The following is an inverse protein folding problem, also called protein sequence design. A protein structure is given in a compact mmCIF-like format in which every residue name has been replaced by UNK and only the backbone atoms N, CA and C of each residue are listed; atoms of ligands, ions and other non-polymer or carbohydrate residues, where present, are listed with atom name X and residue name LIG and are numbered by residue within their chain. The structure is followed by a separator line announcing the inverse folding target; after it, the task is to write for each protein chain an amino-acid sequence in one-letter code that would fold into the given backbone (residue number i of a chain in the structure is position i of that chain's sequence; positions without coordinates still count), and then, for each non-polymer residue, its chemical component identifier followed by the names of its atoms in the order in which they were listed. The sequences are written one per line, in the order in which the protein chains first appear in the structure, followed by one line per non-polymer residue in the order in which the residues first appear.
data_IF_520654796377
#
_entry.id   IF_520654796377
#
_cell.length_a   1.000
_cell.length_b   1.000
_cell.length_c   1.000
_cell.angle_alpha   90.00
_cell.angle_beta   90.00
_cell.angle_gamma   90.00
#
_symmetry.space_group_name_H-M   'P 1'
#
loop_
_entity.id
_entity.type
_entity.pdbx_description
1 polymer ?
#
# COMPACT_ATOMS: atom_id res chain seq x y z
N UNK A 1 -17.19 57.63 -8.24
CA UNK A 1 -16.25 57.19 -7.21
C UNK A 1 -16.66 55.55 -7.41
N UNK A 2 -16.02 54.55 -7.97
CA UNK A 2 -17.05 53.57 -7.53
C UNK A 2 -15.39 52.77 -6.60
N UNK A 3 -16.09 52.14 -5.70
CA UNK A 3 -15.24 51.48 -4.41
C UNK A 3 -15.13 49.86 -5.33
N UNK A 4 -13.63 49.64 -6.07
CA UNK A 4 -13.60 48.62 -6.08
C UNK A 4 -13.45 47.92 -4.50
N UNK A 5 -14.33 46.75 -4.07
CA UNK A 5 -13.78 45.92 -2.76
C UNK A 5 -12.78 45.11 -3.30
N UNK A 6 -11.59 45.53 -2.73
CA UNK A 6 -10.56 44.29 -3.16
C UNK A 6 -10.79 43.61 -1.84
N UNK A 7 -11.07 42.07 -2.16
CA UNK A 7 -11.54 40.68 -1.59
C UNK A 7 -9.71 39.93 -1.99
N UNK A 8 -8.82 41.14 -1.55
CA UNK A 8 -7.79 39.82 -0.68
C UNK A 8 -8.08 38.70 -0.20
N UNK A 9 -8.06 37.74 -0.46
CA UNK A 9 -8.61 36.72 0.38
C UNK A 9 -7.34 36.63 1.05
N UNK A 10 -7.38 36.18 2.65
CA UNK A 10 -6.37 36.24 3.23
C UNK A 10 -5.56 34.72 3.06
N UNK A 11 -4.23 34.80 3.76
CA UNK A 11 -3.71 33.28 3.50
C UNK A 11 -4.35 32.12 4.08
N UNK A 12 -5.13 32.04 5.18
CA UNK A 12 -6.01 31.78 6.06
C UNK A 12 -6.79 30.85 4.92
N UNK A 13 -7.58 31.34 4.02
CA UNK A 13 -8.35 31.01 3.11
C UNK A 13 -7.72 30.79 2.36
N UNK A 14 -6.58 30.76 1.82
CA UNK A 14 -5.54 29.98 0.52
C UNK A 14 -5.46 28.36 0.89
N UNK A 15 -4.91 28.75 2.88
CA UNK A 15 -4.45 27.49 3.43
C UNK A 15 -5.94 26.38 3.44
N UNK A 16 -6.97 26.98 3.94
CA UNK A 16 -8.59 26.01 3.79
C UNK A 16 -8.85 25.32 2.77
N UNK A 17 -8.83 26.24 1.58
CA UNK A 17 -9.31 26.19 0.13
C UNK A 17 -8.40 25.14 -0.21
N UNK A 18 -7.18 25.00 -0.46
CA UNK A 18 -6.17 24.24 -0.77
C UNK A 18 -6.33 22.85 0.60
N UNK A 19 -6.31 22.66 1.21
CA UNK A 19 -7.13 21.56 2.50
C UNK A 19 -8.31 20.52 2.02
N UNK A 20 -8.81 21.33 1.42
CA UNK A 20 -9.92 21.57 0.97
C UNK A 20 -10.20 20.73 -0.11
N UNK A 21 -9.01 21.59 -1.07
CA UNK A 21 -9.17 20.40 -2.66
C UNK A 21 -8.36 18.91 -2.07
N UNK A 22 -7.18 19.23 -1.74
CA UNK A 22 -6.77 18.30 -1.06
C UNK A 22 -7.78 16.98 -0.66
N UNK A 23 -8.44 17.36 0.66
CA UNK A 23 -9.41 16.83 1.14
C UNK A 23 -10.56 16.12 -0.02
N UNK A 24 -11.19 17.22 -0.85
CA UNK A 24 -11.60 16.74 -1.57
C UNK A 24 -10.97 15.77 -2.88
N UNK A 25 -10.13 15.65 -2.99
CA UNK A 25 -8.95 15.10 -4.22
C UNK A 25 -9.28 13.62 -3.75
N UNK A 26 -8.96 13.39 -2.35
CA UNK A 26 -8.73 11.92 -1.33
C UNK A 26 -10.17 12.01 -0.59
N UNK A 27 -11.12 12.64 -0.38
CA UNK A 27 -12.53 12.05 -0.45
C UNK A 27 -12.78 11.82 -1.56
N UNK A 28 -13.82 10.52 -1.68
CA UNK A 28 -13.08 9.72 -3.28
C UNK A 28 -13.88 9.99 -4.30
N UNK A 29 -13.09 10.74 -5.11
CA UNK A 29 -13.15 10.21 -6.33
C UNK A 29 -12.89 8.20 -6.14
N UNK A 30 -13.92 8.00 -5.88
CA UNK A 30 -13.72 6.81 -5.32
C UNK A 30 -12.82 5.27 -6.67
N UNK A 31 -11.46 5.65 -6.81
CA UNK A 31 -11.02 4.72 -7.55
C UNK A 31 -11.10 3.17 -7.31
N UNK A 32 -12.05 3.04 -5.84
CA UNK A 32 -12.21 1.79 -4.82
C UNK A 32 -12.27 1.41 -6.18
N UNK A 33 -14.29 1.68 -7.03
CA UNK A 33 -15.00 1.15 -8.05
C UNK A 33 -14.31 1.14 -9.47
N UNK A 34 -13.45 1.27 -10.17
CA UNK A 34 -12.69 1.02 -11.23
C UNK A 34 -11.89 0.27 -11.45
N UNK A 35 -11.08 0.74 -9.39
CA UNK A 35 -10.18 -0.75 -9.25
C UNK A 35 -10.61 -1.92 -9.32
N UNK A 36 -12.28 -2.17 -8.38
CA UNK A 36 -13.11 -3.18 -8.13
C UNK A 36 -12.99 -3.61 -9.72
N UNK A 37 -13.44 -2.95 -10.58
CA UNK A 37 -14.07 -3.53 -11.75
C UNK A 37 -13.06 -4.02 -12.62
N UNK A 38 -11.51 -2.93 -12.66
CA UNK A 38 -10.59 -3.64 -13.01
C UNK A 38 -9.76 -4.91 -12.86
N UNK A 39 -10.03 -5.33 -11.36
CA UNK A 39 -9.42 -6.99 -10.87
C UNK A 39 -10.56 -7.58 -11.21
N UNK A 40 -11.59 -7.45 -11.27
CA UNK A 40 -13.36 -8.64 -11.74
C UNK A 40 -12.77 -8.70 -12.95
N UNK A 41 -12.58 -7.88 -13.86
CA UNK A 41 -12.25 -7.86 -15.60
C UNK A 41 -10.99 -8.74 -15.83
N UNK A 42 -9.97 -8.58 -15.54
CA UNK A 42 -8.42 -9.84 -15.12
C UNK A 42 -8.75 -10.86 -14.69
N UNK A 43 -9.90 -10.87 -13.36
CA UNK A 43 -10.02 -12.25 -12.88
C UNK A 43 -11.05 -13.09 -14.11
N UNK A 44 -11.82 -12.39 -14.60
CA UNK A 44 -12.65 -13.20 -15.43
C UNK A 44 -11.98 -13.44 -16.71
N UNK A 45 -10.77 -12.74 -17.61
CA UNK A 45 -9.64 -13.15 -18.38
C UNK A 45 -9.31 -14.46 -17.91
N UNK A 46 -8.97 -14.60 -16.29
CA UNK A 46 -8.14 -15.80 -15.74
C UNK A 46 -8.81 -16.49 -15.88
N UNK A 47 -10.06 -16.49 -15.70
CA UNK A 47 -11.54 -17.88 -15.69
C UNK A 47 -11.84 -18.46 -16.62
N UNK A 48 -11.54 -17.35 -18.45
CA UNK A 48 -11.92 -18.04 -19.13
C UNK A 48 -10.68 -18.43 -20.06
N UNK A 49 -9.43 -17.89 -19.30
CA UNK A 49 -8.12 -18.49 -19.84
C UNK A 49 -7.95 -20.34 -19.20
N UNK A 50 -8.89 -20.19 -18.01
CA UNK A 50 -8.67 -21.82 -16.90
C UNK A 50 -9.77 -22.85 -17.45
N UNK A 51 -10.67 -21.98 -18.66
CA UNK A 51 -12.04 -23.03 -19.47
C UNK A 51 -13.16 -23.12 -18.09
N UNK A 52 -12.92 -22.11 -17.39
CA UNK A 52 -13.70 -22.16 -16.10
C UNK A 52 -13.84 -23.33 -15.05
N UNK A 53 -11.84 -23.38 -15.38
CA UNK A 53 -11.68 -24.43 -14.01
C UNK A 53 -11.34 -23.33 -12.46
N UNK A 54 -11.62 -23.13 -11.54
CA UNK A 54 -11.40 -22.97 -10.12
C UNK A 54 -10.57 -23.58 -9.89
N UNK A 55 -9.63 -22.89 -8.66
CA UNK A 55 -8.57 -23.61 -7.32
C UNK A 55 -8.78 -24.93 -7.54
N UNK A 56 -8.01 -25.94 -7.50
CA UNK A 56 -7.80 -27.22 -7.20
C UNK A 56 -8.69 -27.55 -6.02
N UNK A 57 -8.97 -28.57 -5.36
CA UNK A 57 -9.76 -28.76 -4.46
C UNK A 57 -8.73 -29.69 -3.78
N UNK A 58 -9.06 -30.11 -2.61
CA UNK A 58 -8.39 -30.62 -1.46
C UNK A 58 -7.26 -32.11 -2.04
N UNK A 59 -7.78 -32.52 -3.12
CA UNK A 59 -7.59 -33.54 -3.92
C UNK A 59 -6.16 -33.39 -5.30
N UNK A 60 -6.51 -32.06 -5.15
CA UNK A 60 -5.75 -31.63 -6.28
C UNK A 60 -6.51 -31.31 -7.85
N UNK A 61 -8.06 -32.11 -7.75
CA UNK A 61 -8.77 -31.81 -9.01
C UNK A 61 -9.37 -29.91 -9.22
N UNK A 62 -9.33 -29.92 -10.58
CA UNK A 62 -9.70 -28.51 -11.21
C UNK A 62 -11.51 -28.59 -11.06
N UNK A 63 -12.00 -28.31 -10.25
CA UNK A 63 -13.01 -27.87 -10.02
C UNK A 63 -14.13 -26.86 -11.13
N UNK A 64 -14.75 -27.39 -11.96
CA UNK A 64 -15.76 -25.94 -12.71
C UNK A 64 -16.72 -25.58 -11.90
N UNK A 65 -16.32 -24.24 -11.89
CA UNK A 65 -16.68 -23.13 -11.22
C UNK A 65 -17.71 -22.24 -12.51
N UNK A 66 -19.17 -21.65 -12.31
CA UNK A 66 -19.68 -20.88 -13.01
C UNK A 66 -18.78 -19.51 -12.37
N UNK A 67 -19.03 -18.41 -13.15
CA UNK A 67 -18.09 -16.85 -13.22
C UNK A 67 -18.33 -16.11 -11.87
N UNK A 68 -19.54 -16.86 -11.51
CA UNK A 68 -20.10 -15.94 -10.36
C UNK A 68 -19.02 -16.70 -9.29
N UNK A 69 -19.28 -18.23 -9.02
CA UNK A 69 -18.73 -18.89 -7.69
C UNK A 69 -17.21 -18.30 -7.99
N UNK A 70 -16.42 -18.27 -9.34
CA UNK A 70 -14.77 -18.15 -9.60
C UNK A 70 -14.53 -16.53 -8.93
N UNK A 71 -15.26 -15.49 -9.24
CA UNK A 71 -15.15 -14.47 -8.36
C UNK A 71 -15.64 -13.82 -7.15
N UNK A 72 -16.64 -14.81 -6.89
CA UNK A 72 -17.21 -13.96 -5.40
C UNK A 72 -17.42 -15.42 -4.78
N UNK A 73 -16.61 -16.59 -4.52
CA UNK A 73 -16.63 -17.28 -3.76
C UNK A 73 -17.03 -18.07 -2.61
N UNK A 74 -18.29 -18.32 -1.95
CA UNK A 74 -19.02 -18.09 -1.19
C UNK A 74 -18.43 -18.17 0.19
N UNK A 75 -17.42 -19.22 0.26
CA UNK A 75 -16.75 -19.33 1.41
C UNK A 75 -15.44 -18.25 1.84
N UNK A 76 -15.55 -17.65 0.75
CA UNK A 76 -14.26 -16.19 0.90
C UNK A 76 -15.29 -15.12 2.02
N UNK A 77 -16.14 -15.14 0.74
CA UNK A 77 -16.94 -13.90 1.19
C UNK A 77 -17.89 -13.42 2.13
N UNK A 78 -18.12 -14.85 2.76
CA UNK A 78 -19.23 -14.85 4.06
C UNK A 78 -18.40 -14.88 4.75
N UNK A 79 -17.07 -15.44 4.93
CA UNK A 79 -16.07 -15.43 5.76
C UNK A 79 -16.02 -14.77 7.34
N UNK A 80 -15.62 -14.92 8.20
CA UNK A 80 -15.83 -14.00 9.51
C UNK A 80 -14.81 -12.56 9.06
N UNK A 81 -13.32 -13.21 8.30
CA UNK A 81 -12.31 -12.17 8.20
C UNK A 81 -12.80 -11.41 7.38
N UNK A 82 -13.63 -11.68 6.10
CA UNK A 82 -13.54 -10.52 4.89
C UNK A 82 -14.84 -9.44 5.38
N UNK A 83 -15.63 -9.68 6.42
CA UNK A 83 -16.62 -9.00 7.64
C UNK A 83 -15.85 -7.76 7.67
N UNK A 84 -14.54 -8.38 8.74
CA UNK A 84 -13.29 -7.78 9.14
C UNK A 84 -13.04 -6.71 8.34
N UNK A 85 -12.80 -7.12 7.19
CA UNK A 85 -11.65 -5.98 5.76
C UNK A 85 -13.33 -5.16 5.71
N UNK A 86 -14.47 -6.11 5.34
CA UNK A 86 -15.00 -4.43 5.08
C UNK A 86 -15.59 -3.27 6.53
N UNK A 87 -15.45 -3.75 7.77
CA UNK A 87 -15.76 -2.88 8.46
C UNK A 87 -14.30 -1.84 8.63
N UNK A 88 -13.04 -2.60 8.66
CA UNK A 88 -12.05 -1.39 8.75
C UNK A 88 -11.37 -1.07 7.55
N UNK A 89 -11.98 -0.87 6.54
CA UNK A 89 -12.19 -0.10 4.98
C UNK A 89 -13.50 1.04 5.30
N UNK A 90 -14.37 1.17 5.78
CA UNK A 90 -15.16 1.49 6.23
C UNK A 90 -14.68 2.47 7.17
N UNK A 91 -14.29 2.30 8.00
CA UNK A 91 -13.46 2.77 9.46
C UNK A 91 -12.40 3.90 8.84
N UNK A 92 -11.90 3.51 8.12
CA UNK A 92 -10.45 3.53 7.37
C UNK A 92 -10.91 5.14 6.52
N UNK A 93 -11.80 4.63 5.53
CA UNK A 93 -12.15 5.38 4.92
C UNK A 93 -12.67 7.06 5.68
N UNK A 94 -13.29 7.26 6.55
CA UNK A 94 -13.06 8.00 7.56
C UNK A 94 -12.69 9.22 8.28
N UNK A 95 -11.33 8.15 8.48
CA UNK A 95 -10.17 8.51 9.30
C UNK A 95 -9.28 8.96 8.53
N UNK A 96 -8.68 8.54 7.15
CA UNK A 96 -7.77 8.56 6.36
C UNK A 96 -7.44 9.73 5.91
N UNK A 97 -8.40 10.52 5.45
CA UNK A 97 -8.04 12.43 4.96
C UNK A 97 -7.94 12.68 5.73
N UNK A 98 -7.94 13.07 7.25
CA UNK A 98 -7.80 13.65 8.38
C UNK A 98 -6.17 14.00 8.75
N UNK A 99 -5.64 12.86 8.46
CA UNK A 99 -3.92 12.60 8.71
C UNK A 99 -3.38 12.13 7.38
N UNK A 100 -3.62 12.02 6.32
CA UNK A 100 -3.25 11.42 5.09
C UNK A 100 -2.71 12.64 4.39
N UNK A 101 -4.05 13.86 4.29
CA UNK A 101 -3.84 15.01 3.65
C UNK A 101 -2.52 15.91 4.05
N UNK A 102 -3.08 16.39 5.21
CA UNK A 102 -1.91 17.06 5.80
C UNK A 102 -0.78 16.82 5.97
N UNK A 103 -0.33 15.35 5.94
CA UNK A 103 0.91 15.05 5.88
C UNK A 103 1.67 15.05 4.61
N UNK A 104 0.67 14.55 3.21
CA UNK A 104 1.16 15.22 1.91
C UNK A 104 1.03 16.23 1.34
N UNK A 105 0.64 17.74 1.90
CA UNK A 105 0.47 18.56 1.53
C UNK A 105 1.41 19.27 2.38
N UNK A 106 1.73 19.37 3.48
CA UNK A 106 3.02 19.61 4.62
C UNK A 106 4.44 18.75 3.93
N UNK A 107 4.52 17.93 3.61
CA UNK A 107 5.82 17.00 4.29
C UNK A 107 6.08 17.11 2.46
N UNK A 108 5.40 17.08 1.29
CA UNK A 108 6.01 16.70 -0.17
C UNK A 108 6.35 17.95 -0.64
N UNK A 109 6.05 19.20 -0.36
CA UNK A 109 6.22 20.09 -0.70
C UNK A 109 7.68 20.69 0.12
N UNK A 110 7.94 20.74 1.60
CA UNK A 110 8.86 20.93 2.40
C UNK A 110 10.36 20.11 1.89
N UNK A 111 10.25 18.42 1.42
CA UNK A 111 10.76 17.72 1.44
C UNK A 111 11.57 18.11 -0.42
N UNK A 112 10.25 18.25 -1.06
CA UNK A 112 10.75 19.24 -3.00
C UNK A 112 11.63 20.58 -2.37
N UNK A 113 11.26 21.05 -1.51
CA UNK A 113 12.03 22.62 -1.39
C UNK A 113 14.03 22.38 -0.82
N UNK A 114 13.64 21.19 0.18
CA UNK A 114 15.07 20.91 0.72
C UNK A 114 15.60 20.23 0.05
N UNK A 115 15.53 19.61 -1.25
CA UNK A 115 16.35 18.91 -2.18
C UNK A 115 16.80 20.21 -3.41
N UNK A 116 15.75 21.14 -3.66
CA UNK A 116 16.16 22.18 -4.72
C UNK A 116 17.36 22.70 -3.87
N UNK A 117 17.14 23.17 -2.49
CA UNK A 117 18.24 24.23 -2.08
C UNK A 117 19.51 23.47 -1.61
N UNK A 118 19.05 22.14 -1.51
CA UNK A 118 20.28 21.12 -1.32
C UNK A 118 21.14 21.17 -3.03
N UNK A 119 20.73 20.66 -4.20
CA UNK A 119 20.93 20.89 -5.13
C UNK A 119 21.64 22.24 -5.94
N UNK A 120 21.05 23.48 -5.40
CA UNK A 120 21.31 24.62 -5.37
C UNK A 120 22.94 24.44 -5.03
N UNK A 121 22.95 24.09 -3.64
CA UNK A 121 24.01 24.48 -2.96
C UNK A 121 25.48 23.70 -3.42
N UNK A 122 24.86 22.32 -4.30
CA UNK A 122 25.85 21.28 -4.36
C UNK A 122 26.52 21.77 -6.06
N UNK A 123 25.61 22.17 -6.91
CA UNK A 123 25.84 22.88 -8.04
C UNK A 123 26.30 23.82 -8.32
N UNK A 124 25.53 24.83 -7.76
CA UNK A 124 26.08 26.38 -8.48
C UNK A 124 25.19 26.54 -8.97
N UNK A 125 23.56 26.21 -8.73
CA UNK A 125 22.60 26.41 -9.47
C UNK A 125 22.26 25.36 -10.32
N UNK A 126 21.11 25.54 -10.70
CA UNK A 126 20.21 24.67 -11.70
C UNK A 126 20.50 24.64 -13.34
N UNK A 127 20.48 23.44 -13.83
CA UNK A 127 21.26 23.64 -15.29
C UNK A 127 19.98 24.13 -16.36
N UNK A 128 18.51 24.46 -15.84
CA UNK A 128 17.54 25.45 -16.19
C UNK A 128 17.17 24.23 -17.78
N UNK A 129 16.81 23.30 -17.99
CA UNK A 129 16.75 22.54 -18.97
C UNK A 129 14.87 22.64 -18.96
N UNK A 130 14.84 22.26 -20.61
CA UNK A 130 12.97 22.25 -20.79
C UNK A 130 12.84 21.26 -20.98
N UNK A 131 11.54 20.52 -20.41
CA UNK A 131 10.87 19.24 -20.09
C UNK A 131 10.51 18.72 -21.60
N UNK A 132 10.95 17.52 -21.67
CA UNK A 132 10.07 16.90 -22.88
C UNK A 132 9.42 15.60 -22.90
N UNK A 133 8.78 14.77 -23.48
CA UNK A 133 7.96 13.94 -23.34
C UNK A 133 8.72 12.87 -22.87
N UNK A 134 10.08 12.22 -22.83
CA UNK A 134 11.43 11.27 -22.43
C UNK A 134 11.55 11.70 -21.08
N UNK A 135 11.84 13.42 -20.54
CA UNK A 135 11.72 13.42 -19.28
C UNK A 135 10.82 13.45 -18.23
N UNK A 136 9.86 13.28 -18.76
CA UNK A 136 8.37 13.20 -18.12
C UNK A 136 8.15 11.55 -17.54
N UNK A 137 8.58 10.76 -18.98
CA UNK A 137 8.50 9.42 -18.88
C UNK A 137 9.58 9.01 -17.20
N UNK A 138 10.95 9.27 -17.47
CA UNK A 138 11.65 9.44 -17.01
C UNK A 138 11.64 9.76 -15.46
N UNK A 139 10.50 10.54 -15.15
CA UNK A 139 10.50 11.25 -14.03
C UNK A 139 9.23 10.05 -13.29
N UNK A 140 8.42 9.85 -13.79
CA UNK A 140 7.48 8.58 -13.57
C UNK A 140 8.41 7.40 -13.21
N UNK A 141 9.12 7.07 -14.19
CA UNK A 141 9.76 5.93 -13.51
C UNK A 141 10.57 6.06 -12.20
N UNK A 142 11.61 6.93 -12.02
CA UNK A 142 12.07 7.44 -11.06
C UNK A 142 11.18 7.65 -9.74
N UNK A 143 10.03 8.47 -9.92
CA UNK A 143 9.33 8.45 -9.07
C UNK A 143 8.79 7.02 -8.29
N UNK A 144 8.56 6.12 -9.68
CA UNK A 144 7.88 4.68 -8.83
C UNK A 144 8.96 4.28 -8.28
N UNK A 145 9.96 4.07 -8.76
CA UNK A 145 11.45 3.67 -7.85
C UNK A 145 11.63 3.80 -6.62
N UNK A 146 11.54 5.43 -6.21
CA UNK A 146 11.89 6.05 -5.06
C UNK A 146 10.75 5.53 -3.93
N UNK A 147 9.49 5.55 -4.31
CA UNK A 147 8.34 5.27 -3.42
C UNK A 147 8.35 4.00 -3.51
N UNK A 148 8.63 2.77 -4.31
CA UNK A 148 8.81 1.93 -3.76
C UNK A 148 9.93 1.03 -2.87
N UNK A 149 10.68 1.77 -2.97
CA UNK A 149 12.06 1.45 -2.21
C UNK A 149 11.59 2.10 -0.73
N UNK A 150 10.93 3.26 -0.82
CA UNK A 150 10.27 3.78 0.07
C UNK A 150 9.81 2.72 1.32
N UNK A 151 8.66 2.30 0.31
CA UNK A 151 7.50 1.22 0.92
C UNK A 151 8.06 0.07 1.11
N UNK A 152 9.23 -0.45 0.54
CA UNK A 152 9.51 -1.79 0.41
C UNK A 152 10.07 -1.59 2.13
N UNK A 153 11.42 -0.09 2.50
CA UNK A 153 11.70 -0.01 3.87
C UNK A 153 10.78 -0.15 5.15
N UNK A 154 9.69 0.58 4.97
CA UNK A 154 8.75 1.08 5.43
C UNK A 154 8.14 -0.57 5.93
N UNK A 155 7.78 -1.65 5.01
CA UNK A 155 7.16 -2.47 4.92
C UNK A 155 8.23 -3.55 5.76
N UNK A 156 9.73 -3.33 5.16
CA UNK A 156 10.45 -4.43 6.26
C UNK A 156 10.86 -4.48 7.57
N UNK A 157 10.75 -2.70 7.77
CA UNK A 157 10.73 -2.36 9.38
C UNK A 157 9.64 -2.85 9.95
N UNK A 158 8.13 -2.94 9.55
CA UNK A 158 6.84 -3.52 10.15
C UNK A 158 7.22 -4.52 10.23
N UNK A 159 8.19 -5.63 9.64
CA UNK A 159 8.24 -6.87 10.23
C UNK A 159 9.48 -6.95 11.00
N UNK A 160 10.43 -6.58 10.96
CA UNK A 160 11.35 -6.37 12.08
C UNK A 160 11.14 -5.96 12.88
N UNK A 161 10.46 -4.31 13.39
CA UNK A 161 10.58 -4.06 14.49
C UNK A 161 9.47 -4.28 15.47
N UNK A 162 9.33 -5.36 16.49
CA UNK A 162 7.97 -5.92 17.11
C UNK A 162 7.33 -4.69 17.67
N UNK A 163 7.62 -3.14 17.86
CA UNK A 163 6.41 -2.24 17.72
C UNK A 163 5.90 -1.83 16.75
N UNK A 164 6.15 -1.56 15.30
CA UNK A 164 5.57 -1.71 14.30
C UNK A 164 4.79 -2.81 13.50
N UNK A 165 5.69 -3.76 13.86
CA UNK A 165 4.94 -5.29 13.88
C UNK A 165 3.69 -5.50 14.30
N UNK A 166 3.08 -4.71 15.84
CA UNK A 166 2.29 -5.04 16.55
C UNK A 166 0.67 -4.18 16.06
N UNK A 167 1.28 -3.19 14.84
CA UNK A 167 0.58 -2.31 14.09
C UNK A 167 0.33 -3.38 12.82
N UNK A 168 1.42 -3.60 12.18
CA UNK A 168 1.19 -4.28 10.45
C UNK A 168 0.66 -5.59 10.56
N UNK A 169 0.60 -6.51 12.00
CA UNK A 169 0.09 -7.68 12.04
C UNK A 169 -1.43 -7.46 12.39
N UNK A 170 -1.95 -6.61 11.82
CA UNK A 170 -3.47 -6.65 11.75
C UNK A 170 -3.32 -6.68 10.56
N UNK A 171 -3.07 -6.31 9.51
CA UNK A 171 -2.80 -6.78 7.78
C UNK A 171 -2.81 -8.07 7.70
N UNK A 172 -1.72 -8.94 8.37
CA UNK A 172 -1.60 -10.05 8.42
C UNK A 172 -2.85 -10.88 8.98
N UNK A 173 -3.73 -10.38 9.89
CA UNK A 173 -4.71 -11.28 10.26
C UNK A 173 -5.51 -11.79 9.74
N UNK A 174 -5.49 -11.39 8.59
CA UNK A 174 -6.44 -11.72 7.15
C UNK A 174 -6.59 -13.29 7.28
N UNK A 175 -7.88 -14.20 7.69
CA UNK A 175 -7.71 -15.53 7.30
C UNK A 175 -8.04 -16.01 5.84
N UNK A 176 -8.40 -15.08 5.19
CA UNK A 176 -8.67 -14.98 3.67
C UNK A 176 -8.93 -13.54 2.94
N UNK A 177 -8.18 -13.76 1.81
CA UNK A 177 -8.19 -12.67 0.95
C UNK A 177 -9.06 -11.95 -0.04
N UNK A 178 -9.55 -11.07 -0.22
CA UNK A 178 -10.73 -10.04 -0.99
C UNK A 178 -9.92 -9.10 -1.24
N UNK A 179 -9.97 -8.53 -2.19
CA UNK A 179 -9.66 -6.90 -2.98
C UNK A 179 -10.13 -6.05 -1.81
N UNK A 180 -10.86 -5.88 -0.93
CA UNK A 180 -10.86 -5.01 0.49
C UNK A 180 -9.61 -5.60 1.37
N UNK A 181 -9.29 -6.54 1.27
CA UNK A 181 -7.95 -6.87 2.13
C UNK A 181 -6.87 -5.69 2.12
N UNK A 182 -6.69 -5.38 1.22
CA UNK A 182 -4.90 -4.00 1.11
C UNK A 182 -5.61 -2.96 2.18
N UNK A 183 -7.09 -3.14 2.76
CA UNK A 183 -7.44 -1.58 3.42
C UNK A 183 -7.38 -2.17 4.67
N UNK A 184 -7.55 -3.39 5.23
CA UNK A 184 -7.14 -3.93 6.58
C UNK A 184 -5.79 -3.51 7.31
N UNK A 185 -6.12 -2.19 7.59
CA UNK A 185 -4.73 -1.63 7.78
C UNK A 185 -4.93 -1.41 8.98
N UNK A 186 -3.94 -0.64 10.26
CA UNK A 186 -4.51 -0.29 11.79
C UNK A 186 -4.10 1.92 11.03
N UNK A 187 -4.67 2.21 11.86
CA UNK A 187 -5.05 3.46 11.53
C UNK A 187 -3.47 4.25 11.62
N UNK A 188 -2.90 3.92 12.84
CA UNK A 188 -1.60 4.58 12.83
C UNK A 188 -0.39 3.87 11.37
N UNK A 189 -0.46 3.01 10.59
CA UNK A 189 0.07 2.75 9.55
C UNK A 189 0.00 3.88 8.66
N UNK A 190 -1.58 4.30 8.01
CA UNK A 190 -1.50 5.35 7.19
C UNK A 190 -0.43 6.52 6.99
N UNK A 191 -0.45 7.40 8.20
CA UNK A 191 0.29 8.10 8.20
C UNK A 191 1.63 8.06 8.02
N UNK A 192 2.45 6.38 8.44
CA UNK A 192 3.68 6.31 8.38
C UNK A 192 3.96 5.55 6.51
N UNK A 193 3.00 5.75 6.09
CA UNK A 193 3.01 5.35 4.53
C UNK A 193 2.60 6.84 3.41
N UNK A 194 1.86 7.27 4.07
CA UNK A 194 1.48 8.86 3.89
C UNK A 194 2.89 9.79 3.92
N UNK A 195 3.54 9.78 4.86
CA UNK A 195 5.25 9.90 5.15
C UNK A 195 5.89 9.72 4.00
N UNK A 196 5.89 8.38 3.64
CA UNK A 196 6.96 7.59 2.83
C UNK A 196 6.59 8.06 1.28
N UNK A 197 5.41 8.31 1.02
CA UNK A 197 4.60 8.68 -0.30
C UNK A 197 4.88 10.18 -0.45
N UNK A 198 4.59 11.26 0.51
CA UNK A 198 5.44 12.45 0.45
C UNK A 198 6.67 12.79 0.30
N UNK A 199 7.76 12.26 0.68
CA UNK A 199 8.93 11.91 0.93
C UNK A 199 9.26 11.66 -0.67
N UNK A 200 8.49 10.74 -0.85
CA UNK A 200 9.10 10.38 -2.66
C UNK A 200 8.46 11.38 -3.46
N UNK A 201 7.36 11.46 -3.31
CA UNK A 201 6.86 12.54 -4.84
C UNK A 201 7.88 13.81 -4.11
N UNK A 202 8.30 14.21 -3.21
CA UNK A 202 9.24 15.18 -2.64
C UNK A 202 10.33 15.45 -3.30
N UNK A 203 11.18 13.99 -3.28
CA UNK A 203 12.47 13.73 -3.61
C UNK A 203 12.51 13.97 -5.39
N UNK A 204 11.57 12.96 -5.84
CA UNK A 204 11.41 13.19 -7.30
C UNK A 204 11.19 14.48 -8.07
N UNK A 205 10.14 15.25 -7.27
CA UNK A 205 9.70 16.58 -7.50
C UNK A 205 11.04 17.53 -7.60
N UNK A 206 11.92 17.27 -6.27
CA UNK A 206 12.85 18.72 -5.91
C UNK A 206 13.83 18.01 -7.28
N UNK A 207 14.21 16.95 -7.09
CA UNK A 207 15.34 16.44 -8.60
C UNK A 207 14.94 17.27 -9.84
N UNK A 208 13.78 16.83 -10.27
CA UNK A 208 13.50 16.88 -11.14
C UNK A 208 12.96 18.78 -11.37
N UNK A 209 12.27 19.22 -10.17
CA UNK A 209 12.12 20.74 -10.09
C UNK A 209 12.91 21.27 -10.55
N UNK A 210 14.53 21.30 -9.74
CA UNK A 210 16.03 21.87 -9.93
C UNK A 210 16.43 21.40 -11.52
N UNK A 211 15.90 20.35 -12.09
CA UNK A 211 16.93 20.05 -13.58
C UNK A 211 16.34 21.51 -14.66
N UNK A 212 14.64 21.08 -14.33
CA UNK A 212 13.49 22.23 -15.59
C UNK A 212 12.97 23.17 -15.12
N UNK A 213 13.38 24.54 -16.15
CA UNK A 213 12.84 26.16 -15.81
C UNK A 213 11.16 25.78 -15.86
N UNK A 214 10.63 24.77 -16.33
CA UNK A 214 8.97 25.27 -16.55
C UNK A 214 8.27 23.84 -15.62
N UNK A 215 9.32 23.82 -14.56
CA UNK A 215 8.45 22.49 -13.83
C UNK A 215 8.41 21.37 -14.44
N UNK A 216 7.67 20.40 -13.71
CA UNK A 216 6.93 18.91 -14.24
C UNK A 216 5.40 18.85 -13.66
N UNK A 217 4.95 20.05 -13.47
CA UNK A 217 3.91 20.24 -12.61
C UNK A 217 2.31 19.21 -13.55
N UNK A 218 2.40 19.64 -14.45
CA UNK A 218 1.24 18.44 -15.19
C UNK A 218 1.41 16.98 -15.31
N UNK A 219 3.01 16.46 -15.24
CA UNK A 219 3.30 15.40 -15.39
C UNK A 219 3.41 14.68 -13.65
N UNK A 220 3.11 15.84 -12.60
CA UNK A 220 3.15 15.25 -11.46
C UNK A 220 2.06 15.38 -10.98
N UNK A 221 0.56 16.05 -11.78
CA UNK A 221 -0.89 15.40 -11.80
C UNK A 221 -1.06 14.17 -12.26
N UNK A 222 -0.45 14.06 -12.90
CA UNK A 222 -0.38 12.88 -14.37
C UNK A 222 0.03 11.57 -13.44
N UNK A 223 1.19 11.44 -12.90
CA UNK A 223 2.01 10.37 -12.19
C UNK A 223 0.89 10.46 -10.93
N UNK A 224 0.70 11.46 -10.27
CA UNK A 224 -0.25 10.86 -8.87
C UNK A 224 -1.30 10.30 -9.37
N UNK A 225 -2.07 10.55 -10.47
CA UNK A 225 -3.35 9.80 -10.73
C UNK A 225 -3.16 8.42 -10.84
N UNK A 226 -1.76 8.40 -12.20
CA UNK A 226 -1.54 6.90 -12.62
C UNK A 226 -0.83 6.09 -12.06
N UNK A 227 0.33 6.63 -10.61
CA UNK A 227 0.48 5.92 -9.53
C UNK A 227 -0.70 5.55 -8.28
N UNK A 228 -1.48 6.09 -8.23
CA UNK A 228 -2.75 6.07 -7.13
C UNK A 228 -3.89 5.15 -7.91
N UNK A 229 -3.84 5.10 -9.41
CA UNK A 229 -4.81 3.33 -10.22
C UNK A 229 -3.62 2.20 -9.79
N UNK A 230 -2.10 2.50 -10.69
CA UNK A 230 -1.66 1.22 -10.22
C UNK A 230 -1.36 0.60 -8.98
N UNK A 231 -1.30 1.57 -8.10
CA UNK A 231 -0.96 0.85 -6.50
C UNK A 231 -2.17 0.23 -6.15
N UNK A 232 -3.33 1.14 -6.51
CA UNK A 232 -4.60 0.83 -6.23
C UNK A 232 -5.26 -1.24 -6.59
N UNK A 233 -4.83 -0.58 -7.97
CA UNK A 233 -4.98 -1.87 -8.83
C UNK A 233 -3.92 -3.05 -8.41
N UNK A 234 -3.40 -2.55 -8.10
CA UNK A 234 -2.55 -4.17 -7.87
C UNK A 234 -2.41 -4.56 -6.26
N UNK A 235 -2.37 -3.25 -5.78
CA UNK A 235 -2.90 -3.83 -4.11
C UNK A 235 -4.19 -4.69 -4.29
N UNK A 236 -5.27 -3.99 -4.98
CA UNK A 236 -6.53 -4.94 -4.97
C UNK A 236 -6.25 -6.15 -4.99
N UNK A 237 -5.82 -6.38 -6.55
CA UNK A 237 -5.29 -7.76 -7.29
C UNK A 237 -4.49 -8.45 -6.27
N UNK A 238 -3.62 -8.17 -6.22
CA UNK A 238 -2.56 -9.01 -5.26
C UNK A 238 -2.75 -9.44 -3.73
N UNK A 239 -3.76 -8.66 -3.04
CA UNK A 239 -4.97 -9.01 -2.03
C UNK A 239 -6.14 -10.01 -2.75
N UNK A 240 -6.56 -10.55 -4.44
CA UNK A 240 -7.55 -10.90 -4.12
C UNK A 240 -7.46 -12.53 -4.26
N UNK A 241 -8.23 -13.86 -3.47
CA UNK A 241 -7.94 -15.11 -3.69
C UNK A 241 -7.88 -15.32 -4.75
N UNK A 242 -7.57 -14.94 -6.12
CA UNK A 242 -7.41 -15.17 -7.23
C UNK A 242 -5.79 -15.48 -7.87
N UNK A 243 -5.09 -16.99 -7.64
CA UNK A 243 -3.91 -16.91 -7.38
C UNK A 243 -3.29 -16.36 -9.38
N UNK A 244 -2.88 -15.45 -9.11
CA UNK A 244 -1.88 -15.28 -10.51
C UNK A 244 -0.17 -14.94 -10.50
N UNK A 245 -0.12 -16.25 -11.07
CA UNK A 245 1.61 -15.92 -11.41
C UNK A 245 2.41 -15.17 -12.65
N UNK A 246 3.45 -14.49 -12.19
CA UNK A 246 4.07 -14.00 -13.58
C UNK A 246 5.06 -15.46 -13.86
N UNK A 247 5.39 -15.36 -15.07
CA UNK A 247 6.46 -16.12 -15.72
C UNK A 247 7.69 -15.66 -15.00
N UNK A 248 8.66 -16.61 -14.52
CA UNK A 248 9.28 -16.51 -13.47
C UNK A 248 10.43 -15.40 -13.70
N UNK A 249 11.05 -15.25 -15.11
CA UNK A 249 11.64 -14.12 -15.62
C UNK A 249 10.95 -12.77 -15.24
N UNK A 250 9.68 -12.61 -15.32
CA UNK A 250 9.03 -11.43 -15.17
C UNK A 250 9.24 -11.32 -13.60
N UNK A 251 9.04 -12.09 -13.06
CA UNK A 251 8.27 -12.01 -11.14
C UNK A 251 10.10 -11.68 -10.70
N UNK A 252 11.32 -11.79 -11.38
CA UNK A 252 12.12 -11.42 -11.16
C UNK A 252 12.30 -9.78 -11.25
N UNK A 253 11.64 -9.04 -12.06
CA UNK A 253 11.48 -7.80 -11.51
C UNK A 253 10.01 -7.02 -11.27
N UNK A 254 8.97 -7.63 -11.23
CA UNK A 254 7.55 -7.28 -10.92
C UNK A 254 7.11 -8.18 -9.99
N UNK A 255 6.60 -7.53 -8.83
CA UNK A 255 6.33 -8.36 -7.75
C UNK A 255 4.59 -8.86 -8.33
N UNK A 256 4.30 -10.35 -8.49
CA UNK A 256 3.08 -10.90 -9.01
C UNK A 256 2.12 -11.05 -7.48
N UNK A 257 0.86 -11.56 -8.07
CA UNK A 257 -0.09 -11.63 -7.10
C UNK A 257 0.06 -12.45 -5.82
N UNK A 258 0.57 -13.93 -6.46
CA UNK A 258 0.92 -15.07 -5.74
C UNK A 258 2.12 -15.09 -4.40
N UNK A 259 2.98 -13.86 -5.03
CA UNK A 259 4.65 -13.80 -4.08
C UNK A 259 3.43 -12.78 -2.72
N UNK A 260 2.64 -12.29 -3.11
CA UNK A 260 1.79 -11.74 -1.77
C UNK A 260 1.10 -12.23 -1.33
N UNK A 261 0.78 -13.68 -1.84
CA UNK A 261 0.36 -14.66 -0.88
C UNK A 261 0.75 -15.55 -0.74
N UNK A 262 2.21 -15.64 -0.77
CA UNK A 262 3.32 -16.00 0.03
C UNK A 262 3.82 -15.26 1.06
N UNK A 263 3.56 -13.90 1.51
CA UNK A 263 3.87 -12.87 2.26
C UNK A 263 3.13 -12.79 3.35
N UNK A 264 1.77 -13.13 2.98
CA UNK A 264 0.51 -13.43 3.75
C UNK A 264 0.39 -14.37 4.74
N UNK A 265 1.52 -15.25 4.00
CA UNK A 265 1.37 -17.20 4.49
C UNK A 265 1.75 -17.14 6.04
N UNK A 266 1.39 -17.85 7.01
CA UNK A 266 1.97 -17.90 8.21
C UNK A 266 2.85 -18.94 8.42
N UNK A 267 3.09 -20.02 7.52
CA UNK A 267 4.65 -20.62 7.29
C UNK A 267 5.91 -20.52 7.42
N UNK A 268 6.57 -20.91 8.15
CA UNK A 268 7.86 -20.38 8.79
C UNK A 268 8.80 -19.89 7.54
N UNK A 269 9.04 -20.94 6.33
CA UNK A 269 9.85 -20.63 5.35
C UNK A 269 9.51 -19.30 4.73
N UNK A 270 8.43 -18.87 4.75
CA UNK A 270 7.38 -17.93 3.81
C UNK A 270 7.95 -16.57 4.56
N UNK A 271 8.06 -16.38 6.03
CA UNK A 271 8.33 -15.32 6.71
C UNK A 271 9.40 -14.08 6.62
N UNK A 272 9.38 -13.13 6.63
CA UNK A 272 10.09 -12.14 5.99
C UNK A 272 10.53 -11.84 4.43
N UNK A 273 9.71 -12.55 3.31
CA UNK A 273 9.68 -12.61 2.23
C UNK A 273 8.80 -11.28 1.48
N UNK A 274 8.99 -10.56 -0.26
CA UNK A 274 8.54 -10.04 -0.49
C UNK A 274 7.69 -8.85 -0.12
N UNK A 275 8.27 -8.15 0.52
CA UNK A 275 7.85 -6.57 1.34
C UNK A 275 7.71 -5.79 -0.10
N UNK A 276 8.28 -5.59 -1.28
CA UNK A 276 8.24 -4.63 -2.37
C UNK A 276 6.63 -4.75 -2.74
N UNK A 277 6.01 -3.55 -3.29
CA UNK A 277 4.64 -3.00 -3.76
C UNK A 277 4.36 -3.21 -5.04
N UNK A 278 5.46 -2.85 -5.73
CA UNK A 278 5.75 -2.92 -7.51
C UNK A 278 6.30 -3.95 -8.33
N UNK A 279 7.76 -3.34 -7.84
CA UNK A 279 9.18 -3.82 -8.68
C UNK A 279 9.16 -4.85 -7.02
N UNK A 280 10.02 -6.15 -7.97
CA UNK A 280 10.75 -7.26 -7.28
C UNK A 280 12.57 -6.69 -7.30
N UNK A 281 12.33 -5.46 -7.24
CA UNK A 281 14.01 -5.12 -7.26
C UNK A 281 14.32 -4.98 -6.02
N UNK A 282 14.23 -4.39 -5.38
CA UNK A 282 14.12 -4.53 -3.82
C UNK A 282 14.31 -5.47 -2.82
N UNK A 283 13.63 -6.48 -3.26
CA UNK A 283 13.31 -7.96 -2.62
C UNK A 283 14.61 -8.92 -3.09
N UNK A 284 15.20 -8.13 -4.27
CA UNK A 284 15.89 -9.09 -4.68
C UNK A 284 17.15 -8.73 -4.45
N UNK A 285 17.46 -7.27 -4.16
CA UNK A 285 18.55 -6.21 -3.78
C UNK A 285 18.87 -7.19 -2.34
N UNK A 286 18.02 -6.82 -1.51
CA UNK A 286 18.07 -7.29 -0.10
C UNK A 286 17.89 -8.60 0.36
N UNK A 287 17.56 -9.45 -0.93
CA UNK A 287 17.24 -11.05 -0.41
C UNK A 287 16.16 -11.53 -0.20
N UNK A 288 15.37 -10.49 0.24
CA UNK A 288 14.13 -11.61 0.45
C UNK A 288 12.87 -11.50 -0.46
N UNK A 289 13.50 -11.37 -2.08
CA UNK A 289 13.06 -12.40 -2.76
C UNK A 289 12.35 -13.29 -2.72
N UNK A 290 11.40 -14.29 -2.65
CA UNK A 290 10.53 -15.53 -2.87
C UNK A 290 9.62 -15.73 -4.12
N UNK A 291 9.92 -16.66 -4.99
CA UNK A 291 9.12 -16.73 -6.41
C UNK A 291 8.48 -18.13 -5.86
N UNK A 292 6.99 -18.56 -5.47
CA UNK A 292 6.29 -19.00 -5.22
C UNK A 292 6.50 -20.74 -6.55
N UNK A 293 6.75 -22.02 -6.20
CA UNK A 293 6.03 -22.78 -6.93
C UNK A 293 4.69 -22.95 -7.27
N UNK A 294 4.48 -23.54 -8.81
CA UNK A 294 3.17 -23.65 -9.03
C UNK A 294 1.87 -24.43 -8.01
N UNK A 295 2.12 -25.21 -7.66
CA UNK A 295 1.06 -25.64 -6.81
C UNK A 295 1.44 -25.52 -4.96
N UNK A 296 2.53 -24.04 -4.69
CA UNK A 296 2.29 -24.47 -3.46
C UNK A 296 1.67 -23.34 -2.46
N UNK A 297 1.14 -24.49 -1.46
CA UNK A 297 0.19 -23.79 -0.53
C UNK A 297 0.59 -22.67 0.34
N UNK A 298 -0.30 -21.66 1.09
CA UNK A 298 0.12 -20.02 1.21
C UNK A 298 -1.32 -20.02 2.27
N UNK A 299 -1.00 -20.57 3.16
CA UNK A 299 -2.09 -20.47 4.31
C UNK A 299 -2.12 -18.97 4.65
N UNK A 300 -2.99 -18.42 4.87
CA UNK A 300 -3.04 -16.61 5.60
C UNK A 300 -3.36 -16.92 7.07
N UNK A 301 -2.86 -15.44 7.26
CA UNK A 301 -3.33 -15.46 8.53
C UNK A 301 -2.28 -15.26 9.76
N UNK A 302 -2.34 -15.22 10.72
CA UNK A 302 -1.42 -15.17 12.14
C UNK A 302 -0.80 -16.61 12.64
N UNK A 303 -1.85 -17.39 12.15
CA UNK A 303 -1.27 -18.79 12.64
C UNK A 303 -2.27 -18.95 13.88
N UNK A 304 -2.25 -20.48 13.99
CA UNK A 304 -3.29 -20.71 15.27
C UNK A 304 -3.30 -20.14 16.85
N UNK A 305 -2.09 -19.85 16.69
CA UNK A 305 -1.67 -19.17 18.58
C UNK A 305 -1.85 -18.02 18.41
N UNK A 306 -1.99 -17.32 17.63
CA UNK A 306 -1.80 -15.70 17.49
C UNK A 306 -3.34 -14.90 16.79
N UNK A 307 -4.16 -15.73 16.00
CA UNK A 307 -4.81 -15.73 15.41
C UNK A 307 -6.69 -15.35 16.07
N UNK A 308 -6.44 -15.81 17.49
CA UNK A 308 -7.88 -15.79 18.11
C UNK A 308 -7.70 -14.86 18.75
N UNK A 309 -6.87 -13.60 18.95
CA UNK A 309 -6.36 -12.56 18.88
C UNK A 309 -6.78 -11.30 18.28
N UNK A 310 -7.39 -11.28 16.76
CA UNK A 310 -7.58 -10.76 15.77
C UNK A 310 -8.61 -11.02 14.91
N UNK A 311 -10.27 -11.61 15.51
CA UNK A 311 -10.79 -12.11 14.64
C UNK A 311 -11.84 -10.92 14.47
N UNK A 312 -12.02 -9.94 15.31
CA UNK A 312 -13.22 -9.16 15.40
C UNK A 312 -12.66 -7.72 14.75
N UNK A 313 -13.20 -7.10 14.16
CA UNK A 313 -12.74 -5.06 14.03
C UNK A 313 -12.18 -4.62 15.39
N UNK A 314 -13.07 -4.85 16.37
CA UNK A 314 -12.67 -4.29 17.88
C UNK A 314 -11.00 -4.93 18.22
N UNK A 315 -10.90 -6.27 17.80
CA UNK A 315 -9.54 -6.45 18.64
C UNK A 315 -8.41 -6.02 17.23
N UNK A 316 -8.86 -5.73 16.02
CA UNK A 316 -7.86 -5.28 15.32
C UNK A 316 -7.85 -4.08 15.44
N UNK A 317 -8.52 -3.25 15.65
CA UNK A 317 -8.11 -1.80 16.28
C UNK A 317 -7.33 -1.92 17.62
N UNK A 318 -7.87 -2.69 18.62
CA UNK A 318 -7.12 -2.48 20.27
C UNK A 318 -5.99 -3.40 20.65
N UNK A 319 -5.89 -4.24 19.58
CA UNK A 319 -4.87 -5.43 19.77
C UNK A 319 -3.37 -4.91 19.30
N UNK A 320 -2.63 -4.00 18.97
CA UNK A 320 -1.69 -3.34 18.68
C UNK A 320 -1.59 -2.66 20.09
N UNK A 321 -2.35 -1.76 20.69
CA UNK A 321 -2.17 -1.44 22.05
C UNK A 321 -2.26 -2.07 23.17
N UNK A 322 -2.78 -3.30 23.03
CA UNK A 322 -2.86 -4.29 23.99
C UNK A 322 -1.29 -4.69 24.24
N UNK A 323 -0.82 -5.12 22.80
CA UNK A 323 0.61 -6.17 22.32
C UNK A 323 1.86 -5.15 22.60
N UNK A 324 1.54 -3.07 22.61
CA UNK A 324 2.17 -2.42 22.67
C UNK A 324 2.64 -2.53 24.45
N UNK A 325 1.32 -2.18 25.24
CA UNK A 325 1.82 -2.52 26.80
C UNK A 325 2.46 -3.98 27.30
N UNK A 326 1.98 -5.05 26.35
CA UNK A 326 2.46 -6.63 27.01
C UNK A 326 4.19 -6.21 26.59
N UNK A 327 4.36 -5.77 25.45
CA UNK A 327 6.01 -5.03 25.60
C UNK A 327 6.19 -4.27 26.52
N UNK A 328 6.17 -3.44 27.16
CA UNK A 328 6.38 -2.12 27.82
C UNK A 328 6.51 -2.93 29.42
N UNK A 329 5.36 -3.46 29.49
CA UNK A 329 4.87 -3.84 31.50
C UNK A 329 5.34 -5.22 31.37
N UNK A 330 5.63 -6.42 30.44
CA UNK A 330 5.24 -7.95 30.07
C UNK A 330 6.33 -8.60 30.74
N UNK A 331 7.28 -7.86 30.28
CA UNK A 331 9.05 -8.09 31.07
C UNK A 331 9.38 -8.25 32.24
N UNK A 332 8.44 -7.34 32.91
CA UNK A 332 8.74 -7.37 34.78
C UNK A 332 8.18 -7.79 34.92
N UNK A 333 6.87 -8.92 34.79
CA UNK A 333 5.85 -9.90 35.15
C UNK A 333 7.32 -11.16 35.25
N UNK A 334 7.44 -11.61 34.04
CA UNK A 334 8.44 -12.60 33.75
C UNK A 334 9.49 -13.02 34.72
N UNK A 335 10.09 -11.68 35.05
CA UNK A 335 11.22 -11.55 36.02
C UNK A 335 10.44 -11.80 37.57
N UNK A 336 9.83 -11.39 37.26
CA UNK A 336 8.91 -11.42 39.01
C UNK A 336 8.66 -12.87 39.41
N UNK A 337 8.05 -13.63 38.40
CA UNK A 337 7.65 -14.92 38.37
C UNK A 337 9.11 -15.80 38.46
N UNK A 338 10.07 -15.58 37.74
CA UNK A 338 11.43 -16.54 38.05
C UNK A 338 11.99 -15.98 39.32
N UNK A 339 11.57 -14.73 40.60
CA UNK A 339 12.10 -14.68 41.47
C UNK A 339 11.51 -14.85 42.80
N UNK A 340 9.93 -15.61 42.53
CA UNK A 340 9.33 -16.50 43.52
C UNK A 340 9.30 -18.00 43.03
#
# INVERSE_FOLDING_TARGET
MKIEDDHSLGPTTELTDLLWQVIAAHLPRDLTWPILLLTGLLATGIWLARRGHGAKDAGGRERKTTLLQFLLPKDIYSHASARVDVALYVFERFLRPLWVAPVLVLLAPATEQAVIATLDTLFEGSPRLISTTPWMVLYSLVTLLIYDAIFYFIHYCEHKIPGLWAIHKVHHSAEVLTPLTRYREHFIEGPLYATGAAMAYGLAGGIFGWLFVDGITQATLFNIGFFSLLFGFNGSFRHYHVAFHYPPWLSKWLHSPVMHHVHHSYLPQHWDKNFAAVTSIWDRLFGTLYIPEKDETTPWGLGPETQGHYRTFLQNTLGPFRDWHAMAFGAGQAKKKAKD
#
